data_IF_736363685893
#
_entry.id   IF_736363685893
#
_cell.length_a   1.000
_cell.length_b   1.000
_cell.length_c   1.000
_cell.angle_alpha   90.00
_cell.angle_beta   90.00
_cell.angle_gamma   90.00
#
_symmetry.space_group_name_H-M   'P 1'
#
loop_
_entity.id
_entity.type
_entity.pdbx_description
1 polymer ?
#
# COMPACT_ATOMS: atom_id res chain seq x y z
N UNK A 1 -55.67 32.62 -2.49
CA UNK A 1 -56.42 31.41 -3.55
C UNK A 1 -54.98 31.28 -4.30
N UNK A 2 -53.63 31.97 -4.04
CA UNK A 2 -52.61 31.49 -4.85
C UNK A 2 -51.35 30.29 -4.38
N UNK A 3 -51.87 29.66 -3.33
CA UNK A 3 -51.11 28.59 -2.70
C UNK A 3 -51.22 27.88 -3.11
N UNK A 4 -52.60 27.41 -3.77
CA UNK A 4 -53.60 25.92 -4.38
C UNK A 4 -52.67 25.90 -5.79
N UNK A 5 -52.51 27.26 -6.43
CA UNK A 5 -52.61 26.91 -7.88
C UNK A 5 -50.84 27.21 -8.18
N UNK A 6 -49.94 27.65 -7.19
CA UNK A 6 -48.20 26.74 -6.90
C UNK A 6 -48.58 25.43 -6.45
N UNK A 7 -49.36 24.96 -5.84
CA UNK A 7 -49.57 23.40 -5.61
C UNK A 7 -49.85 22.69 -6.73
N UNK A 8 -50.46 22.84 -7.06
CA UNK A 8 -51.32 22.08 -8.70
C UNK A 8 -49.77 22.04 -9.71
N UNK A 9 -49.15 23.58 -9.51
CA UNK A 9 -48.19 23.47 -11.04
C UNK A 9 -46.79 22.60 -10.54
N UNK A 10 -46.86 22.69 -9.24
CA UNK A 10 -45.05 21.62 -8.56
C UNK A 10 -45.50 20.17 -8.29
N UNK A 11 -46.82 19.79 -8.49
CA UNK A 11 -47.72 18.22 -8.94
C UNK A 11 -47.62 18.12 -9.82
N UNK A 12 -48.06 18.80 -11.24
CA UNK A 12 -47.73 18.71 -12.12
C UNK A 12 -46.93 18.48 -13.05
N UNK A 13 -45.78 19.37 -12.80
CA UNK A 13 -44.27 19.63 -13.17
C UNK A 13 -43.90 18.08 -12.62
N UNK A 14 -44.02 17.46 -10.85
CA UNK A 14 -43.27 16.50 -10.51
C UNK A 14 -44.43 15.58 -11.46
N UNK A 15 -45.06 15.29 -11.72
CA UNK A 15 -45.65 13.74 -12.77
C UNK A 15 -45.12 14.06 -13.69
N UNK A 16 -44.90 15.13 -14.90
CA UNK A 16 -44.88 15.32 -15.95
C UNK A 16 -43.21 14.81 -16.25
N UNK A 17 -42.72 15.15 -15.05
CA UNK A 17 -41.34 15.16 -15.15
C UNK A 17 -40.71 13.58 -14.40
N UNK A 18 -41.43 12.78 -14.04
CA UNK A 18 -41.05 11.57 -13.42
C UNK A 18 -40.70 10.67 -14.55
N UNK A 19 -39.20 10.23 -14.51
CA UNK A 19 -38.52 8.81 -15.43
C UNK A 19 -39.67 8.01 -15.62
N UNK A 20 -39.98 7.53 -17.03
CA UNK A 20 -40.64 6.55 -17.23
C UNK A 20 -40.34 5.31 -16.67
N UNK A 21 -40.95 4.20 -16.82
CA UNK A 21 -40.66 3.32 -16.05
C UNK A 21 -39.38 2.14 -17.21
N UNK A 22 -39.78 2.59 -18.26
CA UNK A 22 -38.34 2.26 -19.17
C UNK A 22 -37.10 2.71 -19.04
N UNK A 23 -37.05 3.88 -18.21
CA UNK A 23 -35.72 4.86 -18.12
C UNK A 23 -35.24 4.51 -16.96
N UNK A 24 -35.93 4.12 -16.05
CA UNK A 24 -35.64 3.51 -14.75
C UNK A 24 -35.12 2.10 -15.04
N UNK A 25 -35.74 0.99 -15.93
CA UNK A 25 -35.64 -0.05 -16.12
C UNK A 25 -33.85 -0.10 -16.74
N UNK A 26 -33.66 0.85 -17.53
CA UNK A 26 -32.73 0.99 -18.41
C UNK A 26 -31.19 1.28 -17.60
N UNK A 27 -31.78 2.53 -16.67
CA UNK A 27 -30.65 3.05 -15.57
C UNK A 27 -30.48 1.80 -14.54
N UNK A 28 -31.74 1.32 -13.92
CA UNK A 28 -30.96 -0.27 -12.96
C UNK A 28 -30.43 -1.21 -13.52
N UNK A 29 -30.51 -1.29 -15.15
CA UNK A 29 -29.68 -2.28 -15.57
C UNK A 29 -28.25 -2.14 -16.44
N UNK A 30 -28.32 -0.61 -16.31
CA UNK A 30 -26.96 -0.12 -16.48
C UNK A 30 -25.89 0.03 -14.95
N UNK A 31 -26.77 -0.08 -14.06
CA UNK A 31 -26.32 -0.02 -12.89
C UNK A 31 -25.54 -1.44 -12.26
N UNK A 32 -26.64 -2.27 -12.37
CA UNK A 32 -26.21 -3.30 -12.26
C UNK A 32 -25.27 -4.05 -12.87
N UNK A 33 -25.16 -4.02 -14.27
CA UNK A 33 -23.66 -4.32 -15.09
C UNK A 33 -22.93 -3.94 -14.99
N UNK A 34 -22.60 -2.56 -14.41
CA UNK A 34 -21.66 -1.51 -14.24
C UNK A 34 -20.89 -2.34 -12.43
N UNK A 35 -21.86 -2.83 -11.65
CA UNK A 35 -21.60 -3.49 -10.35
C UNK A 35 -21.43 -4.71 -10.38
N UNK A 36 -21.68 -5.67 -11.73
CA UNK A 36 -21.63 -6.97 -12.04
C UNK A 36 -20.01 -6.94 -12.69
N UNK A 37 -19.76 -6.34 -13.12
CA UNK A 37 -18.40 -5.77 -13.95
C UNK A 37 -17.29 -5.54 -12.56
N UNK A 38 -17.48 -4.85 -11.88
CA UNK A 38 -16.61 -3.91 -10.77
C UNK A 38 -16.71 -5.50 -9.69
N UNK A 39 -17.59 -5.98 -9.68
CA UNK A 39 -17.47 -7.26 -8.54
C UNK A 39 -16.70 -8.08 -9.28
N UNK A 40 -17.08 -8.95 -10.82
CA UNK A 40 -15.86 -9.41 -11.68
C UNK A 40 -14.48 -9.27 -11.74
N UNK A 41 -14.42 -7.79 -11.72
CA UNK A 41 -12.99 -7.40 -11.87
C UNK A 41 -12.21 -7.60 -10.25
N UNK A 42 -12.91 -6.85 -8.94
CA UNK A 42 -12.82 -7.44 -7.77
C UNK A 42 -12.58 -9.00 -7.34
N UNK A 43 -13.59 -9.37 -7.80
CA UNK A 43 -13.10 -11.27 -7.75
C UNK A 43 -11.81 -11.39 -8.40
N UNK A 44 -11.75 -11.00 -10.01
CA UNK A 44 -10.59 -11.42 -10.61
C UNK A 44 -9.13 -11.04 -9.60
N UNK A 45 -9.36 -9.84 -9.15
CA UNK A 45 -8.01 -8.99 -8.38
C UNK A 45 -8.07 -10.05 -7.34
N UNK A 46 -8.98 -10.07 -6.61
CA UNK A 46 -8.79 -10.88 -5.29
C UNK A 46 -8.20 -12.49 -5.76
N UNK A 47 -8.65 -12.85 -6.43
CA UNK A 47 -7.87 -14.72 -6.67
C UNK A 47 -6.57 -14.00 -7.61
N UNK A 48 -6.33 -13.30 -8.15
CA UNK A 48 -4.73 -13.02 -8.90
C UNK A 48 -4.26 -12.72 -7.13
N UNK A 49 -4.61 -12.04 -6.47
CA UNK A 49 -3.60 -11.54 -5.34
C UNK A 49 -3.71 -13.34 -4.18
N UNK A 50 -4.33 -14.18 -4.20
CA UNK A 50 -4.49 -15.35 -3.90
C UNK A 50 -3.86 -16.14 -4.51
N UNK A 51 -3.57 -16.23 -5.75
CA UNK A 51 -2.72 -17.15 -6.39
C UNK A 51 -1.44 -16.56 -6.40
N UNK A 52 -1.22 -15.30 -5.95
CA UNK A 52 0.00 -14.44 -6.07
C UNK A 52 0.61 -15.10 -4.45
N UNK A 53 -0.18 -14.88 -3.32
CA UNK A 53 -0.46 -15.39 -1.92
C UNK A 53 -0.12 -16.32 -1.94
N UNK A 54 -0.89 -17.79 -2.91
CA UNK A 54 0.05 -19.08 -2.79
C UNK A 54 1.05 -19.53 -3.47
N UNK A 55 1.14 -19.21 -4.35
CA UNK A 55 2.69 -19.10 -4.91
C UNK A 55 3.60 -18.27 -4.25
N UNK A 56 3.49 -17.38 -3.17
CA UNK A 56 4.54 -17.31 -2.21
C UNK A 56 4.76 -17.67 -0.95
N UNK A 57 4.06 -18.44 -0.33
CA UNK A 57 4.49 -19.12 0.46
C UNK A 57 5.60 -20.71 0.13
N UNK A 58 6.21 -19.69 -1.07
CA UNK A 58 7.90 -20.29 -1.60
C UNK A 58 8.62 -20.82 -0.19
N UNK A 59 8.40 -21.49 0.36
CA UNK A 59 9.81 -21.74 1.49
C UNK A 59 11.38 -21.56 0.21
N UNK A 60 11.31 -20.72 0.90
CA UNK A 60 13.01 -20.33 0.08
C UNK A 60 13.99 -21.89 0.19
N UNK A 61 14.30 -22.62 -0.74
CA UNK A 61 14.96 -23.54 -0.52
C UNK A 61 15.90 -23.16 -0.35
N UNK A 62 16.61 -24.13 0.39
CA UNK A 62 18.24 -23.71 0.51
C UNK A 62 19.08 -23.02 -0.50
N UNK A 63 18.64 -23.58 -1.55
CA UNK A 63 19.28 -23.34 -2.90
C UNK A 63 18.85 -21.70 -3.74
N UNK A 64 18.03 -20.95 -2.98
CA UNK A 64 17.42 -19.65 -3.07
C UNK A 64 18.99 -18.84 -2.90
N UNK A 65 18.90 -17.82 -3.88
CA UNK A 65 19.77 -16.45 -3.93
C UNK A 65 19.46 -16.20 -2.49
N UNK A 66 17.94 -15.62 -2.02
CA UNK A 66 17.79 -14.86 -0.88
C UNK A 66 17.83 -15.64 0.38
N UNK A 67 18.15 -17.54 0.45
CA UNK A 67 17.80 -18.06 2.09
C UNK A 67 18.16 -17.45 2.74
N UNK A 68 19.23 -17.08 3.09
CA UNK A 68 19.48 -16.34 4.20
C UNK A 68 19.24 -15.00 5.30
N UNK A 69 18.61 -14.48 3.90
CA UNK A 69 17.44 -13.28 4.53
C UNK A 69 16.28 -13.81 5.03
N UNK A 70 15.55 -15.07 4.77
CA UNK A 70 14.77 -15.16 5.34
C UNK A 70 14.82 -15.80 6.78
N UNK A 71 15.90 -15.41 6.96
CA UNK A 71 15.87 -16.09 8.89
C UNK A 71 16.31 -14.71 9.73
N UNK A 72 15.81 -14.25 10.30
CA UNK A 72 16.53 -12.90 11.03
C UNK A 72 15.31 -12.35 12.34
N UNK A 73 15.51 -11.92 12.92
CA UNK A 73 14.71 -11.23 14.60
C UNK A 73 14.47 -9.68 13.26
N UNK A 74 12.68 -9.49 13.97
CA UNK A 74 12.84 -8.06 13.69
C UNK A 74 13.09 -7.15 14.52
N UNK A 75 13.86 -5.82 13.75
CA UNK A 75 14.53 -4.90 14.23
C UNK A 75 13.79 -3.43 14.23
N UNK A 76 13.49 -2.61 15.04
CA UNK A 76 12.82 -1.37 14.40
C UNK A 76 13.91 0.04 14.44
N UNK A 77 13.91 0.65 13.66
CA UNK A 77 14.83 1.80 13.28
C UNK A 77 13.90 2.83 12.76
N UNK A 78 14.31 3.92 13.44
CA UNK A 78 14.09 5.18 13.28
C UNK A 78 13.97 6.42 12.55
N UNK A 79 13.64 7.42 11.87
CA UNK A 79 13.75 8.78 11.23
C UNK A 79 12.99 9.54 11.53
N UNK A 80 13.35 10.58 12.22
CA UNK A 80 12.55 12.21 12.99
C UNK A 80 12.88 12.90 12.54
N UNK A 81 12.10 13.85 11.75
CA UNK A 81 12.45 15.36 11.59
C UNK A 81 11.63 16.12 12.48
N UNK A 82 11.52 17.75 12.21
CA UNK A 82 10.48 18.74 13.12
C UNK A 82 9.50 18.15 13.08
N UNK A 83 8.30 17.51 12.07
CA UNK A 83 7.07 17.38 11.90
C UNK A 83 6.56 16.01 12.16
N UNK A 84 7.79 14.89 11.57
CA UNK A 84 7.00 13.26 11.57
C UNK A 84 7.73 12.46 12.43
N UNK A 85 7.92 11.36 13.11
CA UNK A 85 8.71 10.46 13.14
C UNK A 85 7.91 9.58 12.13
N UNK A 86 8.78 8.64 12.06
CA UNK A 86 8.51 7.65 10.89
C UNK A 86 9.65 6.38 11.54
N UNK A 87 9.09 5.10 11.76
CA UNK A 87 9.30 3.74 12.08
C UNK A 87 9.59 2.79 11.01
N UNK A 88 10.58 2.55 11.04
CA UNK A 88 11.15 1.14 9.69
C UNK A 88 11.20 -0.34 10.79
N UNK A 89 10.50 -1.25 9.99
CA UNK A 89 10.69 -2.42 10.51
C UNK A 89 11.53 -3.18 9.27
N UNK A 90 12.76 -3.95 9.89
CA UNK A 90 13.91 -4.54 9.26
C UNK A 90 13.02 -5.64 8.40
N UNK A 91 12.01 -6.18 8.63
CA UNK A 91 11.05 -7.39 8.09
C UNK A 91 9.94 -6.64 7.01
N UNK A 92 10.31 -6.77 5.76
CA UNK A 92 9.96 -6.00 4.85
C UNK A 92 10.69 -5.01 4.24
N UNK A 93 11.32 -4.74 5.26
CA UNK A 93 12.31 -3.06 4.70
C UNK A 93 11.70 -2.33 4.51
N UNK A 94 10.56 -1.60 5.37
CA UNK A 94 9.57 -1.00 5.24
C UNK A 94 9.30 -0.13 6.17
N UNK A 95 8.87 1.00 5.62
CA UNK A 95 7.59 1.72 7.26
C UNK A 95 6.59 1.63 7.48
N UNK A 96 6.57 1.20 8.93
CA UNK A 96 5.61 0.03 9.73
C UNK A 96 5.11 1.28 10.89
N UNK A 97 5.20 2.39 11.09
CA UNK A 97 4.76 3.39 11.53
C UNK A 97 4.76 5.08 11.46
N UNK A 98 4.25 5.45 11.39
CA UNK A 98 3.90 7.00 11.52
C UNK A 98 3.05 7.94 12.43
N UNK A 99 3.85 8.72 13.16
CA UNK A 99 3.33 9.83 13.73
C UNK A 99 3.24 11.21 13.86
N UNK A 100 2.32 12.01 13.30
CA UNK A 100 2.62 13.45 12.81
C UNK A 100 2.57 13.96 14.36
N UNK A 101 3.93 14.98 14.49
CA UNK A 101 4.54 15.73 15.38
C UNK A 101 3.58 17.25 15.87
N UNK A 102 3.09 17.92 14.35
CA UNK A 102 2.11 18.97 14.51
C UNK A 102 0.48 18.78 14.82
N UNK A 103 0.35 17.80 15.14
CA UNK A 103 -0.98 17.14 14.98
C UNK A 103 -1.13 16.30 16.15
N UNK A 104 -2.68 16.67 16.76
CA UNK A 104 -2.91 15.81 18.53
C UNK A 104 -4.22 14.78 17.75
N UNK A 105 -3.86 13.38 18.41
CA UNK A 105 -4.89 12.74 17.98
C UNK A 105 -6.43 13.24 19.06
N UNK A 106 -6.97 12.16 19.57
CA UNK A 106 -8.16 12.44 20.25
C UNK A 106 -7.71 12.48 21.84
N UNK A 107 -6.56 12.11 21.95
CA UNK A 107 -6.70 11.06 23.11
C UNK A 107 -5.24 12.83 23.73
N UNK A 108 -5.12 14.08 23.11
CA UNK A 108 -4.01 15.47 23.28
C UNK A 108 -2.65 14.68 22.96
N UNK A 109 -2.46 13.48 22.32
CA UNK A 109 -0.88 13.38 21.94
C UNK A 109 -0.50 13.19 20.55
N UNK A 110 0.39 13.36 20.05
CA UNK A 110 0.69 13.42 18.86
C UNK A 110 0.29 12.03 18.11
N UNK A 111 -0.20 12.85 16.79
CA UNK A 111 -1.31 11.92 16.08
C UNK A 111 -0.32 10.77 15.28
N UNK A 112 -0.53 9.23 15.70
CA UNK A 112 -0.30 8.26 15.11
C UNK A 112 -1.17 8.32 13.86
N UNK A 113 -0.63 8.21 12.76
CA UNK A 113 -1.17 7.98 11.39
C UNK A 113 -1.59 6.74 11.69
N UNK A 114 -0.42 5.87 11.50
CA UNK A 114 -0.79 4.16 11.09
C UNK A 114 0.29 3.79 11.80
N UNK A 115 0.02 1.92 12.48
CA UNK A 115 0.87 1.61 13.22
C UNK A 115 1.01 0.19 12.28
N UNK A 116 2.35 -0.62 12.41
CA UNK A 116 2.25 -1.59 11.86
C UNK A 116 1.06 -2.72 11.46
N UNK A 117 0.17 -2.58 12.45
CA UNK A 117 -1.33 -3.34 11.95
C UNK A 117 -2.38 -2.99 11.27
N UNK A 118 -2.06 -1.68 10.68
CA UNK A 118 -2.60 -0.95 9.68
C UNK A 118 -1.94 -1.04 8.49
N UNK A 119 -0.25 -1.25 8.43
CA UNK A 119 -0.09 -1.03 7.30
C UNK A 119 0.75 -2.57 7.06
N UNK A 120 0.89 -2.62 5.19
CA UNK A 120 1.66 -3.55 4.73
C UNK A 120 2.25 -2.86 3.17
N UNK A 121 3.63 -3.06 3.09
CA UNK A 121 3.97 -3.11 1.64
C UNK A 121 4.77 -4.04 1.31
N UNK A 122 4.94 -4.89 0.23
CA UNK A 122 5.54 -5.55 -0.39
C UNK A 122 6.07 -5.69 -1.84
N UNK A 123 7.17 -5.83 -1.95
CA UNK A 123 7.59 -5.93 -3.17
C UNK A 123 7.53 -7.28 -3.95
N UNK A 124 7.28 -7.49 -5.19
CA UNK A 124 7.39 -8.64 -5.64
C UNK A 124 8.35 -8.40 -7.21
N UNK A 125 9.58 -9.31 -6.54
CA UNK A 125 10.84 -9.29 -7.61
C UNK A 125 10.59 -10.40 -8.60
N UNK A 126 10.68 -10.33 -9.68
CA UNK A 126 10.80 -11.43 -10.71
C UNK A 126 11.78 -11.33 -10.96
N UNK A 127 12.78 -12.54 -10.71
CA UNK A 127 13.91 -13.04 -10.83
C UNK A 127 14.06 -14.31 -12.21
N UNK A 128 15.32 -14.69 -12.50
CA UNK A 128 15.37 -15.57 -13.88
C UNK A 128 14.53 -16.64 -13.61
N UNK A 129 15.04 -17.33 -12.08
CA UNK A 129 14.93 -18.87 -11.69
C UNK A 129 14.12 -18.71 -10.43
N UNK A 130 13.75 -17.74 -10.04
CA UNK A 130 13.27 -17.63 -8.45
C UNK A 130 12.58 -16.29 -8.89
N UNK A 131 10.91 -16.10 -7.96
CA UNK A 131 10.71 -15.00 -7.71
C UNK A 131 10.51 -14.69 -6.11
N UNK A 132 10.73 -13.08 -5.61
CA UNK A 132 10.76 -13.51 -4.07
C UNK A 132 9.97 -12.10 -3.38
N UNK A 133 9.12 -12.34 -2.45
CA UNK A 133 8.39 -11.44 -2.09
C UNK A 133 9.15 -11.02 -0.69
N UNK A 134 8.82 -9.75 -0.71
CA UNK A 134 10.20 -9.12 0.46
C UNK A 134 9.48 -9.16 1.95
N UNK A 135 8.18 -9.13 1.97
CA UNK A 135 7.55 -9.13 3.25
C UNK A 135 7.54 -10.07 4.27
N UNK A 136 8.34 -11.19 3.85
CA UNK A 136 9.02 -11.74 4.88
C UNK A 136 10.30 -12.01 4.78
N UNK A 137 10.86 -11.39 4.36
CA UNK A 137 12.74 -11.39 4.79
C UNK A 137 12.78 -10.16 5.44
N UNK A 138 14.08 -10.40 6.08
CA UNK A 138 14.95 -9.68 6.80
C UNK A 138 16.18 -8.99 6.04
N UNK A 139 15.89 -7.68 6.31
CA UNK A 139 16.67 -7.06 5.58
C UNK A 139 17.94 -5.83 7.05
N UNK A 140 18.73 -5.78 6.28
CA UNK A 140 19.70 -5.06 7.33
C UNK A 140 19.84 -3.41 7.18
N UNK A 141 19.45 -3.00 8.25
CA UNK A 141 19.74 -1.69 8.17
C UNK A 141 20.92 -1.09 8.22
N UNK A 142 21.39 0.06 7.47
CA UNK A 142 22.75 0.28 7.19
C UNK A 142 22.42 1.60 6.89
N UNK A 143 23.85 2.41 6.53
CA UNK A 143 23.97 4.04 6.27
C UNK A 143 22.45 4.55 7.20
N UNK A 144 22.39 4.22 8.74
CA UNK A 144 21.33 4.77 9.52
C UNK A 144 22.47 6.29 10.06
N UNK A 145 21.43 7.19 9.94
CA UNK A 145 21.44 8.60 10.08
C UNK A 145 20.01 9.49 10.77
N UNK A 146 20.33 10.19 11.34
CA UNK A 146 18.99 11.17 11.18
C UNK A 146 17.69 11.58 10.64
N UNK A 147 18.22 11.47 8.94
CA UNK A 147 16.99 11.41 7.75
C UNK A 147 17.61 10.33 6.90
N UNK A 148 18.33 9.79 7.28
CA UNK A 148 18.02 8.47 6.02
C UNK A 148 18.92 6.89 6.73
N UNK A 149 18.11 6.04 5.92
CA UNK A 149 18.51 4.53 6.38
C UNK A 149 18.40 4.20 5.18
N UNK A 150 19.13 2.80 4.97
CA UNK A 150 19.67 2.21 4.08
C UNK A 150 19.06 0.47 4.31
N UNK A 151 18.04 0.29 4.33
CA UNK A 151 17.47 -1.22 3.85
C UNK A 151 18.23 -2.42 3.35
N UNK A 152 19.24 -2.86 3.59
CA UNK A 152 19.80 -3.89 2.42
C UNK A 152 19.12 -5.65 2.85
N UNK A 153 18.55 -5.97 1.87
CA UNK A 153 18.05 -7.08 0.99
C UNK A 153 19.55 -8.39 0.85
N UNK A 154 20.21 -8.62 1.63
CA UNK A 154 21.79 -9.29 1.01
C UNK A 154 21.19 -10.78 0.03
N UNK A 155 21.84 -11.24 -0.71
CA UNK A 155 21.94 -12.45 -2.08
C UNK A 155 23.29 -13.09 -1.39
N UNK A 156 22.74 -14.13 -1.03
CA UNK A 156 23.98 -15.22 -1.09
C UNK A 156 25.42 -15.43 -1.71
N UNK A 157 25.57 -14.73 -2.88
CA UNK A 157 26.37 -14.51 -3.96
C UNK A 157 27.02 -13.21 -3.80
N UNK A 158 26.70 -12.74 -2.40
CA UNK A 158 27.20 -11.32 -2.19
C UNK A 158 26.94 -9.71 -3.49
N UNK A 159 25.44 -10.45 -3.91
CA UNK A 159 24.87 -9.34 -4.38
C UNK A 159 23.81 -8.37 -3.38
N UNK A 160 22.97 -7.80 -3.31
CA UNK A 160 21.72 -7.21 -2.85
C UNK A 160 21.10 -6.00 -3.68
N UNK A 161 19.76 -5.71 -2.78
CA UNK A 161 18.75 -5.02 -3.28
C UNK A 161 18.73 -4.04 -2.05
N UNK A 162 19.25 -2.42 -2.07
CA UNK A 162 18.75 -1.81 -1.30
C UNK A 162 17.77 -0.89 -1.34
N UNK A 163 16.84 -0.45 -0.19
CA UNK A 163 15.63 0.12 -0.28
C UNK A 163 16.44 1.33 0.51
N UNK A 164 16.53 2.50 0.43
CA UNK A 164 16.93 3.77 0.55
C UNK A 164 16.14 5.05 0.79
N UNK A 165 15.82 5.52 1.98
CA UNK A 165 15.03 6.32 2.49
C UNK A 165 15.73 7.28 3.15
N UNK A 166 15.19 8.35 2.38
CA UNK A 166 15.55 9.66 2.70
C UNK A 166 14.31 10.84 3.33
N UNK A 167 14.22 10.91 4.59
CA UNK A 167 13.12 11.95 5.13
C UNK A 167 13.76 13.67 4.87
N UNK A 168 12.96 14.34 3.96
CA UNK A 168 13.23 15.53 4.14
C UNK A 168 13.06 16.37 5.39
N UNK A 169 14.00 17.51 5.32
CA UNK A 169 14.04 18.64 6.66
C UNK A 169 12.47 19.32 6.55
N UNK A 170 11.60 18.97 7.92
CA UNK A 170 10.46 19.98 7.93
C UNK A 170 9.50 19.59 6.83
N UNK A 171 9.46 18.33 6.62
CA UNK A 171 8.62 18.03 5.61
C UNK A 171 7.95 16.50 6.02
N UNK A 172 6.99 16.02 5.55
CA UNK A 172 6.20 14.94 5.62
C UNK A 172 6.22 13.84 4.74
N UNK A 173 7.63 14.74 3.65
CA UNK A 173 7.56 13.72 2.34
C UNK A 173 9.19 12.77 2.74
N UNK A 174 8.86 11.52 2.18
CA UNK A 174 10.26 10.78 2.42
C UNK A 174 10.23 10.48 0.37
N UNK A 175 11.82 10.83 0.35
CA UNK A 175 12.53 9.89 -0.52
C UNK A 175 12.91 8.79 -0.57
N UNK A 176 12.11 7.47 -1.68
CA UNK A 176 12.46 6.35 -1.67
C UNK A 176 13.08 5.85 -3.15
N UNK A 177 14.10 5.04 -2.96
CA UNK A 177 14.87 5.20 -4.09
C UNK A 177 15.23 2.95 -3.45
N UNK A 178 15.12 2.33 -5.07
CA UNK A 178 15.51 0.83 -4.78
C UNK A 178 16.51 0.82 -5.74
N UNK A 179 17.90 0.16 -5.04
CA UNK A 179 18.87 0.05 -6.34
C UNK A 179 19.61 -0.99 -5.79
N UNK A 180 19.59 -2.22 -6.83
CA UNK A 180 20.31 -3.56 -6.83
C UNK A 180 21.96 -3.44 -7.42
N UNK A 181 22.83 -4.07 -6.37
CA UNK A 181 24.29 -4.64 -7.13
C UNK A 181 24.78 -5.58 -7.22
N UNK A 182 25.08 -6.11 -8.08
CA UNK A 182 25.38 -7.19 -8.42
C UNK A 182 24.56 -8.22 -8.47
N UNK A 183 23.19 -8.03 -9.24
CA UNK A 183 22.03 -8.60 -9.16
C UNK A 183 21.66 -9.26 -11.05
N UNK A 184 22.66 -9.26 -11.41
CA UNK A 184 22.64 -9.34 -13.20
C UNK A 184 22.27 -10.99 -13.41
N UNK A 185 22.81 -12.00 -12.64
CA UNK A 185 21.99 -13.04 -12.42
C UNK A 185 20.96 -13.61 -11.85
N UNK A 186 19.89 -12.40 -11.21
CA UNK A 186 19.05 -12.73 -10.96
C UNK A 186 17.73 -12.18 -11.59
N UNK A 187 18.26 -10.73 -12.05
CA UNK A 187 17.08 -10.31 -12.71
C UNK A 187 17.37 -10.36 -13.98
N UNK A 188 16.21 -10.56 -14.78
CA UNK A 188 16.17 -10.41 -16.31
C UNK A 188 16.72 -9.29 -16.95
N UNK A 189 17.17 -9.23 -18.55
CA UNK A 189 17.79 -7.91 -18.93
C UNK A 189 16.67 -7.28 -18.71
N UNK A 190 15.20 -7.36 -19.42
CA UNK A 190 14.06 -6.89 -20.13
C UNK A 190 13.27 -6.06 -18.98
N UNK A 191 13.88 -6.70 -17.44
CA UNK A 191 12.93 -6.11 -16.46
C UNK A 191 13.03 -4.56 -16.40
N UNK A 192 11.51 -4.23 -16.29
CA UNK A 192 11.67 -2.86 -16.36
C UNK A 192 10.25 -2.23 -15.22
N UNK A 193 9.64 -3.65 -14.71
CA UNK A 193 8.40 -3.37 -13.77
C UNK A 193 8.79 -4.03 -12.06
N UNK A 194 8.28 -3.44 -11.45
CA UNK A 194 8.51 -3.85 -10.08
C UNK A 194 7.06 -3.90 -9.61
N UNK A 195 6.67 -4.94 -9.23
CA UNK A 195 5.12 -5.38 -8.29
C UNK A 195 5.45 -4.78 -7.26
N UNK A 196 4.38 -3.87 -6.77
CA UNK A 196 4.15 -3.52 -5.51
C UNK A 196 3.09 -3.47 -4.81
N UNK A 197 2.47 -4.51 -3.58
CA UNK A 197 1.44 -4.64 -2.79
C UNK A 197 1.38 -3.53 -2.10
N UNK A 198 1.04 -2.40 -1.94
CA UNK A 198 1.00 -1.47 -0.69
C UNK A 198 -0.70 -1.72 -0.07
N UNK A 199 -0.75 -1.89 1.69
CA UNK A 199 -2.14 -2.18 2.11
C UNK A 199 -1.92 -0.90 3.09
N UNK A 200 -2.74 -0.33 3.52
CA UNK A 200 -2.95 0.55 4.23
C UNK A 200 -3.92 1.01 5.03
N UNK A 201 -4.68 1.01 5.94
CA UNK A 201 -5.60 1.17 6.91
C UNK A 201 -5.40 2.43 7.29
N UNK A 202 -7.10 3.23 6.55
CA UNK A 202 -7.20 4.52 7.13
C UNK A 202 -7.92 4.64 8.66
N UNK A 203 -7.60 5.17 9.34
CA UNK A 203 -7.73 5.35 11.02
C UNK A 203 -9.15 6.48 10.87
N UNK A 204 -9.92 6.84 11.82
CA UNK A 204 -11.26 8.04 11.63
C UNK A 204 -10.29 8.52 12.86
N UNK A 205 -9.25 9.50 12.47
CA UNK A 205 -8.33 10.17 13.89
C UNK A 205 -8.97 11.59 14.36
N UNK A 206 -10.25 11.62 13.40
CA UNK A 206 -11.44 12.95 13.92
C UNK A 206 -12.52 12.90 14.41
N UNK A 207 -13.26 13.10 15.25
CA UNK A 207 -14.40 13.45 15.85
C UNK A 207 -15.41 13.47 15.00
N UNK A 208 -16.26 12.03 14.78
CA UNK A 208 -17.24 12.50 13.63
C UNK A 208 -18.33 13.60 14.33
N UNK A 209 -18.76 14.24 13.24
CA UNK A 209 -19.66 15.43 13.52
C UNK A 209 -21.36 14.51 13.67
#
# INVERSE_FOLDING_TARGET
>A
MGFALIGAVVIGFSIYNRPSQEEMARAKHYQDSIQAIAQKEAERLAQAATAQSQNATLHLDSTSMFYGANQGTEQLTTLENNVVKLTFTNKGGRVCAAILKDYNGQDGKPLMLFDEKDSGMNFAFEGKNENILTEDMYFQPTNVTDSTVTMRLAANNGGYIDFDYKLLPDAYMVNFTIRANGMQNFFPPALNTVNINWRQRARQLEKGF
#
